data_IF_712525835814
#
_entry.id   IF_712525835814
#
_cell.length_a   1.000
_cell.length_b   1.000
_cell.length_c   1.000
_cell.angle_alpha   90.00
_cell.angle_beta   90.00
_cell.angle_gamma   90.00
#
_symmetry.space_group_name_H-M   'P 1'
#
loop_
_entity.id
_entity.type
_entity.pdbx_description
1 polymer ?
#
# COMPACT_ATOMS: atom_id res chain seq x y z
N UNK A 1 18.99 6.08 15.62
CA UNK A 1 18.60 5.05 14.75
C UNK A 1 19.80 4.03 14.81
N UNK A 2 19.90 2.92 15.56
CA UNK A 2 20.40 2.06 16.21
C UNK A 2 21.19 1.24 15.01
N UNK A 3 22.42 1.19 14.40
CA UNK A 3 23.89 1.02 13.91
C UNK A 3 23.14 -0.46 13.24
N UNK A 4 22.06 -1.57 14.49
CA UNK A 4 21.93 -2.76 14.24
C UNK A 4 20.55 -2.98 12.96
N UNK A 5 20.06 -1.42 12.46
CA UNK A 5 18.98 -1.35 11.15
C UNK A 5 19.37 -1.18 10.25
N UNK A 6 20.59 -0.81 10.26
CA UNK A 6 21.51 -0.71 8.99
C UNK A 6 22.26 -1.69 8.76
N UNK A 7 22.38 -1.82 9.80
CA UNK A 7 23.47 -4.20 9.17
C UNK A 7 22.50 -5.04 8.71
N UNK A 8 20.38 -4.71 9.14
CA UNK A 8 19.81 -5.44 8.60
C UNK A 8 19.70 -5.02 6.88
N UNK A 9 19.78 -4.15 6.91
CA UNK A 9 19.43 -3.66 5.41
C UNK A 9 20.59 -4.30 4.69
N UNK A 10 21.71 -4.21 4.67
CA UNK A 10 22.55 -5.29 4.10
C UNK A 10 22.32 -6.86 4.23
N UNK A 11 22.21 -7.11 5.43
CA UNK A 11 21.64 -8.40 5.37
C UNK A 11 20.41 -8.73 4.41
N UNK A 12 19.49 -7.95 4.30
CA UNK A 12 18.27 -7.85 3.35
C UNK A 12 18.78 -8.51 2.12
N UNK A 13 19.91 -7.82 1.35
CA UNK A 13 20.15 -7.95 0.07
C UNK A 13 21.08 -9.38 -0.12
N UNK A 14 21.62 -9.62 0.72
CA UNK A 14 22.69 -10.50 0.73
C UNK A 14 21.63 -12.07 1.62
N UNK A 15 20.33 -12.16 1.90
CA UNK A 15 19.50 -13.49 2.32
C UNK A 15 19.43 -14.30 0.97
N UNK A 16 19.43 -15.57 0.86
CA UNK A 16 18.57 -16.55 0.11
C UNK A 16 17.49 -15.98 0.06
N UNK A 17 16.22 -15.48 0.53
CA UNK A 17 15.40 -14.67 0.25
C UNK A 17 14.93 -13.82 0.75
N UNK A 18 15.64 -13.09 -0.22
CA UNK A 18 15.38 -11.42 -0.08
C UNK A 18 13.80 -10.55 0.14
N UNK A 19 12.77 -11.32 -0.15
CA UNK A 19 11.11 -11.18 -0.22
C UNK A 19 10.93 -11.24 1.04
N UNK A 20 11.77 -12.15 2.13
CA UNK A 20 11.01 -12.32 3.50
C UNK A 20 12.29 -11.90 4.37
N UNK A 21 11.52 -10.49 5.41
CA UNK A 21 12.25 -10.21 6.73
C UNK A 21 12.69 -11.88 7.39
N UNK A 22 14.03 -12.11 7.54
CA UNK A 22 13.90 -13.26 8.55
C UNK A 22 13.61 -13.15 10.27
N UNK A 23 13.32 -13.35 11.11
CA UNK A 23 12.99 -13.70 12.51
C UNK A 23 13.74 -12.44 12.97
N UNK A 24 14.82 -12.00 13.02
CA UNK A 24 16.10 -11.50 13.90
C UNK A 24 15.59 -10.13 13.32
N UNK A 25 15.30 -9.69 11.39
CA UNK A 25 15.06 -8.86 10.76
C UNK A 25 13.96 -8.32 11.69
N UNK A 26 12.49 -9.03 11.65
CA UNK A 26 11.36 -9.01 11.82
C UNK A 26 11.81 -8.24 13.22
N UNK A 27 12.12 -8.81 14.36
CA UNK A 27 12.05 -8.77 16.01
C UNK A 27 13.03 -7.23 16.01
N UNK A 28 13.87 -6.90 15.53
CA UNK A 28 14.55 -5.93 14.92
C UNK A 28 13.69 -4.47 14.67
N UNK A 29 12.98 -4.84 13.32
CA UNK A 29 12.13 -3.99 13.31
C UNK A 29 11.14 -3.36 14.08
N UNK A 30 10.09 -4.86 14.44
CA UNK A 30 9.27 -4.25 15.76
C UNK A 30 9.87 -3.76 16.64
N UNK A 31 11.02 -3.95 17.70
CA UNK A 31 11.18 -3.33 18.62
C UNK A 31 11.64 -1.85 18.14
N UNK A 32 12.51 -1.42 16.81
CA UNK A 32 12.06 -0.09 16.16
C UNK A 32 10.92 0.64 16.23
N UNK A 33 9.96 0.24 16.04
CA UNK A 33 8.53 0.30 15.85
C UNK A 33 7.87 0.59 17.38
N UNK A 34 7.95 -0.09 18.27
CA UNK A 34 7.36 -0.18 19.72
C UNK A 34 8.36 1.21 20.52
N UNK A 35 9.53 0.81 20.33
CA UNK A 35 10.17 2.60 20.76
C UNK A 35 10.04 3.73 20.31
N UNK A 36 9.29 3.67 18.71
CA UNK A 36 8.57 4.90 18.25
C UNK A 36 7.23 5.35 19.03
N UNK A 37 6.46 3.83 19.10
CA UNK A 37 5.15 4.11 19.55
C UNK A 37 5.34 4.35 21.14
N UNK A 38 6.40 4.24 21.81
CA UNK A 38 6.68 4.81 23.67
C UNK A 38 6.88 5.81 23.12
N UNK A 39 7.69 6.51 22.26
CA UNK A 39 8.22 7.87 22.79
C UNK A 39 7.25 8.78 22.05
N UNK A 40 6.00 8.34 21.24
CA UNK A 40 5.27 9.53 21.00
C UNK A 40 5.70 9.85 19.75
N UNK A 41 6.70 9.05 18.75
CA UNK A 41 6.67 9.49 17.33
C UNK A 41 5.86 8.36 16.31
N UNK A 42 5.05 8.45 16.25
CA UNK A 42 4.19 7.63 15.47
C UNK A 42 2.67 8.26 14.54
N UNK A 43 2.83 7.90 13.10
CA UNK A 43 2.24 8.49 12.43
C UNK A 43 1.89 10.01 12.20
N UNK A 44 2.60 10.73 12.34
CA UNK A 44 3.26 11.86 11.53
C UNK A 44 2.80 12.41 10.80
N UNK A 45 2.47 11.60 9.43
CA UNK A 45 1.75 11.94 8.72
C UNK A 45 0.39 12.44 8.21
N UNK A 46 -0.21 11.61 9.29
CA UNK A 46 -1.89 11.77 9.60
C UNK A 46 -1.98 13.49 10.00
N UNK A 47 -2.87 14.22 9.32
CA UNK A 47 -3.42 15.15 10.08
C UNK A 47 -4.46 15.30 10.80
N UNK A 48 -4.97 14.82 11.12
CA UNK A 48 -6.08 14.39 11.96
C UNK A 48 -5.28 14.05 13.38
N UNK A 49 -5.51 14.65 14.50
CA UNK A 49 -4.96 14.85 16.01
C UNK A 49 -6.07 13.64 16.62
N UNK A 50 -7.05 12.91 16.30
CA UNK A 50 -7.15 11.40 16.82
C UNK A 50 -6.52 10.22 16.42
N UNK A 51 -6.10 10.32 15.33
CA UNK A 51 -5.33 9.05 14.35
C UNK A 51 -3.76 9.33 14.07
N UNK A 52 -3.52 10.41 13.68
CA UNK A 52 -1.98 10.69 14.19
C UNK A 52 -1.82 12.14 14.58
N UNK A 53 -0.67 13.07 14.89
CA UNK A 53 -0.76 14.35 15.45
C UNK A 53 -0.64 14.90 15.55
N UNK A 54 -1.61 15.36 13.73
CA UNK A 54 -2.19 16.72 13.68
C UNK A 54 -1.52 18.16 12.99
N UNK A 55 -0.33 17.02 12.56
CA UNK A 55 0.58 18.34 12.18
C UNK A 55 0.01 18.90 10.90
N UNK A 56 0.66 20.01 10.40
CA UNK A 56 0.61 20.75 9.09
C UNK A 56 1.78 19.66 7.93
N UNK A 57 1.17 20.07 6.72
CA UNK A 57 2.21 19.41 5.50
C UNK A 57 3.41 19.99 5.81
N UNK A 58 3.64 21.36 6.10
CA UNK A 58 4.93 21.85 6.28
C UNK A 58 5.78 21.10 7.22
N UNK A 59 4.91 21.17 8.41
CA UNK A 59 5.18 20.76 9.55
C UNK A 59 5.91 19.26 9.61
N UNK A 60 5.05 18.70 8.95
CA UNK A 60 5.70 16.93 8.46
C UNK A 60 6.82 17.38 7.75
N UNK A 61 6.86 18.07 6.50
CA UNK A 61 8.06 18.20 5.80
C UNK A 61 9.27 17.97 6.19
N UNK A 62 9.87 18.62 7.24
CA UNK A 62 11.21 18.59 8.01
C UNK A 62 11.10 17.19 8.75
N UNK A 63 10.26 16.63 9.15
CA UNK A 63 9.91 15.33 9.90
C UNK A 63 10.07 14.39 8.44
N UNK A 64 9.81 14.75 7.51
CA UNK A 64 10.05 13.45 6.44
C UNK A 64 11.28 13.28 5.55
N UNK A 65 11.71 14.91 5.85
CA UNK A 65 13.39 14.98 5.35
C UNK A 65 14.40 14.54 6.16
N UNK A 66 14.02 14.27 7.66
CA UNK A 66 14.92 13.99 8.20
C UNK A 66 15.04 12.10 8.44
N UNK A 67 13.63 11.60 7.77
CA UNK A 67 13.25 10.39 7.98
C UNK A 67 14.05 9.55 6.68
N UNK A 68 14.12 10.75 5.44
CA UNK A 68 15.03 10.05 4.28
C UNK A 68 15.95 9.90 4.15
N UNK A 69 16.71 10.15 5.55
CA UNK A 69 18.19 9.63 5.67
C UNK A 69 18.62 8.48 5.75
N UNK A 70 17.86 7.62 6.13
CA UNK A 70 17.91 6.25 6.19
C UNK A 70 16.35 5.50 5.93
N UNK A 71 16.58 4.21 4.90
CA UNK A 71 15.49 3.94 4.14
C UNK A 71 14.76 3.11 5.09
N UNK A 72 15.08 2.81 6.42
CA UNK A 72 14.07 2.09 6.81
C UNK A 72 13.70 3.23 8.03
N UNK A 73 13.47 4.49 8.41
CA UNK A 73 13.12 5.15 9.27
C UNK A 73 11.87 5.54 8.85
N UNK A 74 11.48 5.74 7.83
CA UNK A 74 9.94 6.16 7.61
C UNK A 74 8.92 4.70 8.01
N UNK A 75 9.43 3.62 7.52
CA UNK A 75 8.76 2.38 8.29
C UNK A 75 8.88 2.22 9.90
N UNK A 76 10.04 2.37 10.67
CA UNK A 76 9.88 2.24 11.65
C UNK A 76 9.11 3.19 12.62
N UNK A 77 8.57 4.60 11.90
CA UNK A 77 7.61 5.60 12.39
C UNK A 77 6.16 5.60 11.89
N UNK A 78 5.81 4.47 11.20
CA UNK A 78 4.78 3.85 10.27
C UNK A 78 4.42 5.25 8.68
N UNK A 79 5.62 5.98 8.47
CA UNK A 79 5.07 7.12 7.76
C UNK A 79 5.66 6.66 6.12
N UNK A 80 5.70 5.46 6.12
CA UNK A 80 6.61 4.56 4.50
C UNK A 80 4.87 4.62 3.57
N UNK A 81 6.03 5.09 2.39
CA UNK A 81 4.72 5.21 1.30
C UNK A 81 4.74 3.67 0.77
N UNK A 82 3.42 2.96 0.18
CA UNK A 82 2.16 3.79 -0.13
C UNK A 82 1.18 4.00 1.42
N UNK A 83 1.68 3.52 1.95
CA UNK A 83 0.50 2.63 3.63
C UNK A 83 0.26 4.85 3.92
N UNK A 84 0.85 5.28 3.62
CA UNK A 84 0.38 6.70 4.19
C UNK A 84 -0.81 7.45 3.22
N UNK A 85 -0.69 6.95 1.86
CA UNK A 85 -1.58 7.63 1.47
C UNK A 85 -2.97 6.73 1.36
N UNK A 86 -2.54 5.54 1.47
CA UNK A 86 -3.85 4.47 1.27
C UNK A 86 -4.44 4.48 2.93
N UNK A 87 -3.83 4.71 4.53
CA UNK A 87 -4.16 5.58 5.44
C UNK A 87 -5.30 6.27 5.07
N UNK A 88 -5.06 7.90 4.77
CA UNK A 88 -5.47 9.04 4.36
C UNK A 88 -6.97 8.56 3.91
N UNK A 89 -6.74 7.69 2.82
CA UNK A 89 -7.70 7.44 1.90
C UNK A 89 -9.08 6.78 2.96
N UNK A 90 -8.39 5.67 3.29
CA UNK A 90 -9.63 4.68 4.45
C UNK A 90 -9.96 5.74 5.29
N UNK A 91 -9.19 6.41 5.90
CA UNK A 91 -9.57 7.58 6.91
C UNK A 91 -10.73 8.17 6.44
N UNK A 92 -10.55 8.87 5.29
CA UNK A 92 -11.24 9.70 4.85
C UNK A 92 -12.75 9.16 4.06
N UNK A 93 -12.70 8.36 3.43
CA UNK A 93 -13.91 7.80 2.70
C UNK A 93 -14.46 6.06 3.16
N UNK A 94 -13.53 5.53 3.94
CA UNK A 94 -13.58 4.24 4.55
C UNK A 94 -14.97 4.05 5.09
N UNK A 95 -15.91 2.60 5.06
CA UNK A 95 -17.14 2.41 6.04
C UNK A 95 -16.53 1.96 7.12
N UNK A 96 -17.16 2.26 8.52
CA UNK A 96 -16.89 1.74 9.86
C UNK A 96 -16.33 0.29 9.57
N UNK A 97 -16.84 -0.51 9.12
CA UNK A 97 -16.17 -2.21 8.76
C UNK A 97 -15.00 -2.26 8.08
N UNK A 98 -14.92 -0.94 6.55
CA UNK A 98 -13.53 -0.71 6.08
C UNK A 98 -12.48 -0.71 6.94
N UNK A 99 -13.03 0.28 7.84
CA UNK A 99 -11.88 0.97 8.87
C UNK A 99 -11.21 -0.10 9.82
N UNK A 100 -12.32 -0.69 10.96
CA UNK A 100 -12.10 -1.42 11.58
C UNK A 100 -11.10 -2.51 10.76
N UNK A 101 -11.33 -2.96 9.59
CA UNK A 101 -10.52 -4.48 9.25
C UNK A 101 -9.34 -4.20 8.54
N UNK A 102 -8.87 -2.93 7.93
CA UNK A 102 -7.81 -2.16 7.50
C UNK A 102 -7.25 -1.13 7.82
N UNK A 103 -7.86 -0.01 7.95
CA UNK A 103 -7.28 0.87 8.44
C UNK A 103 -6.73 1.06 9.75
N UNK A 104 -7.62 0.10 10.70
CA UNK A 104 -6.82 0.16 12.28
C UNK A 104 -5.75 -0.86 12.31
N UNK A 105 -5.90 -1.90 12.06
CA UNK A 105 -4.27 -2.55 11.63
C UNK A 105 -3.18 -1.75 10.79
N UNK A 106 -3.55 -1.41 9.87
CA UNK A 106 -2.22 -0.59 9.24
C UNK A 106 -1.83 0.75 10.37
N UNK A 107 -3.08 1.53 11.12
CA UNK A 107 -2.31 2.36 11.99
C UNK A 107 -1.79 1.91 12.89
N UNK A 108 -2.16 0.72 13.23
CA UNK A 108 -0.67 0.24 14.24
C UNK A 108 0.18 -0.57 14.00
N UNK A 109 0.67 -0.60 12.11
CA UNK A 109 1.78 -1.19 11.67
C UNK A 109 2.00 -2.61 11.43
N UNK A 110 0.87 -3.40 11.62
CA UNK A 110 0.59 -4.73 11.74
C UNK A 110 0.44 -4.87 10.58
N UNK A 111 0.36 -4.65 9.85
CA UNK A 111 -0.09 -5.30 7.93
C UNK A 111 0.58 -3.65 7.06
N UNK A 112 0.88 -4.16 5.94
CA UNK A 112 1.34 -2.68 4.87
C UNK A 112 0.26 -3.06 3.88
N UNK A 113 0.41 -2.25 2.81
CA UNK A 113 -0.43 -1.90 1.75
C UNK A 113 -0.34 -1.83 0.29
N UNK A 114 -0.67 -1.60 -0.01
CA UNK A 114 -0.26 -1.12 -1.64
C UNK A 114 -1.36 -0.70 -2.93
N UNK A 115 -1.22 0.38 -3.51
CA UNK A 115 -2.07 0.81 -4.66
C UNK A 115 -1.91 0.35 -5.79
N UNK A 116 -2.97 -0.09 -6.58
CA UNK A 116 -2.89 -0.72 -7.77
C UNK A 116 -3.30 0.45 -9.19
N UNK A 117 -2.57 1.37 -9.39
CA UNK A 117 -3.01 2.57 -10.35
C UNK A 117 -2.64 2.10 -11.47
N UNK A 118 -1.07 2.16 -12.05
CA UNK A 118 -0.52 1.92 -13.54
C UNK A 118 -1.12 0.73 -14.23
N UNK A 119 -0.58 0.48 -15.25
CA UNK A 119 -1.19 -0.60 -15.86
C UNK A 119 0.15 -0.14 -17.44
N UNK A 120 0.65 -1.74 -17.80
CA UNK A 120 1.35 -1.89 -18.49
C UNK A 120 1.03 -1.24 -20.51
N UNK A 121 -0.19 -1.67 -20.27
CA UNK A 121 -0.63 -1.36 -21.48
C UNK A 121 -1.22 0.24 -22.51
N UNK A 122 -1.30 1.02 -21.29
CA UNK A 122 -1.90 2.23 -21.51
C UNK A 122 -1.33 3.11 -20.53
N UNK A 123 -1.14 4.44 -20.96
CA UNK A 123 -0.77 5.69 -20.39
C UNK A 123 -1.76 6.05 -18.78
N UNK A 124 -1.62 5.29 -18.23
CA UNK A 124 -2.48 5.18 -17.00
C UNK A 124 -1.93 5.85 -15.43
N UNK A 125 -1.07 7.18 -15.89
CA UNK A 125 -1.34 8.22 -14.86
C UNK A 125 -2.09 8.96 -15.13
N UNK A 126 -2.88 9.25 -16.06
CA UNK A 126 -4.01 9.79 -16.50
C UNK A 126 -5.28 8.61 -16.14
N UNK A 127 -5.98 9.02 -15.33
CA UNK A 127 -7.01 7.88 -14.47
C UNK A 127 -7.98 7.28 -15.67
N UNK A 128 -8.55 8.35 -16.49
CA UNK A 128 -9.16 7.93 -17.56
C UNK A 128 -8.99 7.23 -18.22
N UNK A 129 -7.27 6.94 -18.90
CA UNK A 129 -7.18 5.66 -19.50
C UNK A 129 -7.21 4.07 -19.05
N UNK A 130 -7.27 4.01 -17.85
CA UNK A 130 -7.30 2.93 -17.01
C UNK A 130 -8.08 2.31 -17.69
N UNK A 131 -7.57 0.81 -17.82
CA UNK A 131 -8.43 -0.63 -18.84
C UNK A 131 -9.03 -1.72 -17.69
N UNK A 132 -8.23 -1.63 -16.95
CA UNK A 132 -8.15 -2.69 -15.48
C UNK A 132 -10.28 -2.52 -15.30
N UNK A 133 -10.88 -3.44 -15.70
CA UNK A 133 -12.59 -3.50 -15.78
C UNK A 133 -12.70 -3.76 -14.24
N UNK A 134 -13.78 -3.46 -14.05
CA UNK A 134 -14.27 -4.01 -12.60
C UNK A 134 -15.94 -4.09 -12.99
N UNK A 135 -16.58 -5.29 -12.94
CA UNK A 135 -17.81 -5.59 -13.29
C UNK A 135 -19.07 -5.97 -11.75
N UNK A 136 -20.38 -5.79 -11.46
CA UNK A 136 -20.68 -5.63 -10.79
C UNK A 136 -22.09 -7.29 -11.25
N UNK A 137 -21.21 -8.12 -10.45
CA UNK A 137 -22.20 -9.67 -10.46
C UNK A 137 -22.88 -9.74 -9.38
N UNK A 138 -24.37 -10.07 -9.29
CA UNK A 138 -25.03 -10.05 -8.23
C UNK A 138 -24.08 -9.14 -6.78
N UNK A 139 -23.71 -9.74 -5.54
CA UNK A 139 -23.23 -9.15 -4.77
C UNK A 139 -21.81 -9.16 -4.98
N UNK A 140 -20.93 -9.35 -5.87
CA UNK A 140 -19.68 -9.70 -5.92
C UNK A 140 -19.24 -8.40 -7.12
N UNK A 141 -18.26 -7.82 -6.93
CA UNK A 141 -17.24 -7.46 -7.96
C UNK A 141 -16.30 -8.43 -9.00
N UNK A 142 -16.33 -8.59 -10.30
CA UNK A 142 -15.30 -9.32 -10.98
C UNK A 142 -14.39 -8.73 -11.33
N UNK A 143 -13.43 -8.57 -11.40
CA UNK A 143 -12.28 -7.66 -11.68
C UNK A 143 -11.40 -8.55 -12.59
N UNK A 144 -11.24 -7.64 -13.42
CA UNK A 144 -9.92 -8.25 -14.91
C UNK A 144 -8.85 -7.08 -15.19
N UNK A 145 -7.67 -7.45 -15.35
CA UNK A 145 -6.64 -6.34 -15.90
C UNK A 145 -5.32 -6.55 -15.00
N UNK A 146 -4.52 -5.60 -15.41
CA UNK A 146 -2.84 -5.86 -14.89
C UNK A 146 -2.60 -4.45 -14.26
N UNK A 147 -1.94 -4.48 -13.32
CA UNK A 147 -1.06 -3.59 -12.52
C UNK A 147 -0.03 -3.50 -12.23
N UNK A 148 1.14 -2.32 -12.32
CA UNK A 148 2.05 -2.51 -13.38
C UNK A 148 3.13 -1.68 -12.59
N UNK A 149 4.06 -1.79 -11.78
CA UNK A 149 5.50 -1.12 -10.77
C UNK A 149 4.39 -0.75 -9.40
N UNK A 150 3.81 -1.82 -8.73
CA UNK A 150 2.82 -1.43 -7.72
C UNK A 150 4.04 -1.56 -6.57
N UNK A 151 3.88 -0.19 -6.20
CA UNK A 151 4.84 -0.52 -4.78
C UNK A 151 4.62 -1.18 -3.18
N UNK A 152 5.37 -1.95 -2.65
CA UNK A 152 4.98 -2.58 -1.57
C UNK A 152 4.49 -3.84 -1.62
N UNK A 153 3.53 -4.08 -2.95
CA UNK A 153 3.44 -5.55 -3.29
C UNK A 153 3.95 -6.61 -3.39
N UNK A 154 4.94 -6.39 -3.04
CA UNK A 154 6.08 -7.80 -2.72
C UNK A 154 5.97 -8.25 -1.54
N UNK A 155 6.26 -7.26 -0.63
CA UNK A 155 5.98 -7.48 0.89
C UNK A 155 5.17 -8.68 0.94
N UNK A 156 5.87 -9.73 2.22
CA UNK A 156 4.77 -10.59 2.52
C UNK A 156 3.83 -9.69 3.92
N UNK A 157 3.70 -8.75 4.63
CA UNK A 157 3.23 -8.19 5.32
C UNK A 157 2.00 -7.74 4.31
N UNK A 158 2.03 -7.14 2.82
CA UNK A 158 1.42 -6.25 2.32
C UNK A 158 -0.10 -7.23 2.27
N UNK A 159 -1.27 -6.89 2.99
CA UNK A 159 -2.52 -7.69 3.05
C UNK A 159 -3.41 -6.88 2.13
N UNK A 160 -3.80 -5.88 1.59
CA UNK A 160 -4.45 -5.21 1.30
C UNK A 160 -3.82 -4.61 -0.20
N UNK A 161 -5.04 -4.41 -1.19
CA UNK A 161 -4.30 -3.24 -2.60
C UNK A 161 -6.08 -2.57 -2.47
N UNK A 162 -5.52 -1.14 -2.37
CA UNK A 162 -6.62 0.07 -2.64
C UNK A 162 -6.10 -0.06 -4.45
N UNK A 163 -7.20 -1.26 -5.14
CA UNK A 163 -7.19 -0.76 -6.88
C UNK A 163 -7.67 -0.33 -7.50
N UNK A 164 -7.63 0.59 -8.62
CA UNK A 164 -8.37 1.60 -9.20
C UNK A 164 -8.75 1.08 -10.44
N UNK A 165 -9.95 0.58 -10.74
CA UNK A 165 -10.75 0.22 -11.92
C UNK A 165 -11.43 0.71 -12.58
N UNK A 166 -12.25 0.71 -13.80
CA UNK A 166 -13.37 1.31 -14.27
C UNK A 166 -14.43 0.61 -14.36
N UNK A 167 -14.98 0.86 -13.41
CA UNK A 167 -17.08 0.26 -13.07
C UNK A 167 -17.84 0.72 -14.35
N UNK A 168 -17.48 2.05 -14.62
CA UNK A 168 -18.69 2.38 -15.42
C UNK A 168 -18.29 3.34 -16.40
N UNK A 169 -18.22 2.39 -17.94
CA UNK A 169 -17.32 2.94 -19.11
C UNK A 169 -18.54 4.44 -20.05
N UNK A 170 -19.58 3.56 -19.69
CA UNK A 170 -20.46 4.65 -20.44
C UNK A 170 -20.30 5.82 -19.29
N UNK A 171 -20.26 5.78 -18.23
CA UNK A 171 -20.09 7.44 -17.71
C UNK A 171 -19.65 8.88 -18.43
N UNK A 172 -19.19 9.83 -18.01
CA UNK A 172 -18.55 11.11 -18.00
C UNK A 172 -17.26 10.77 -17.58
N UNK A 173 -15.71 11.01 -18.92
CA UNK A 173 -14.99 10.15 -18.51
C UNK A 173 -14.01 10.14 -16.79
N UNK A 174 -14.41 11.01 -16.08
CA UNK A 174 -13.73 11.39 -14.99
C UNK A 174 -14.57 10.55 -13.79
N UNK A 175 -15.51 9.71 -14.18
CA UNK A 175 -16.87 9.40 -13.25
C UNK A 175 -17.14 7.70 -13.69
N UNK A 176 -15.98 7.39 -14.40
CA UNK A 176 -15.83 6.15 -14.81
C UNK A 176 -14.94 5.16 -14.24
N UNK A 177 -14.41 5.67 -13.13
CA UNK A 177 -13.47 4.93 -12.29
C UNK A 177 -13.93 5.00 -10.34
N UNK A 178 -13.53 3.80 -10.01
CA UNK A 178 -13.51 3.25 -8.55
C UNK A 178 -12.25 2.49 -7.72
N UNK A 179 -12.33 2.99 -6.87
CA UNK A 179 -11.31 2.45 -5.83
C UNK A 179 -12.11 1.14 -5.03
N UNK A 180 -11.46 -0.33 -5.43
CA UNK A 180 -11.74 -1.39 -4.52
C UNK A 180 -11.03 -1.89 -4.00
N UNK A 181 -11.08 -2.13 -2.49
CA UNK A 181 -10.24 -2.70 -2.06
C UNK A 181 -10.01 -4.04 -2.10
N UNK A 182 -8.93 -5.16 -2.48
CA UNK A 182 -8.53 -6.05 -2.88
C UNK A 182 -7.41 -6.87 -2.18
N UNK A 183 -7.66 -7.85 -1.34
CA UNK A 183 -6.99 -8.75 -0.37
C UNK A 183 -5.79 -9.27 -1.32
N UNK A 184 -4.56 -9.12 -0.72
CA UNK A 184 -3.95 -9.72 -1.90
C UNK A 184 -3.60 -11.16 -2.04
N UNK A 185 -4.48 -12.28 -0.93
CA UNK A 185 -4.80 -13.41 -1.01
C UNK A 185 -5.61 -13.60 -1.75
N UNK A 186 -6.22 -12.96 -2.23
CA UNK A 186 -8.02 -13.04 -3.10
C UNK A 186 -7.73 -14.30 -4.23
N UNK A 187 -8.05 -15.08 -4.65
CA UNK A 187 -8.06 -16.02 -5.96
C UNK A 187 -8.26 -15.09 -7.31
N UNK A 188 -6.94 -15.75 -7.68
CA UNK A 188 -7.23 -14.87 -9.59
C UNK A 188 -6.39 -13.67 -9.30
N UNK A 189 -6.04 -13.01 -8.09
CA UNK A 189 -4.71 -12.64 -8.24
C UNK A 189 -3.37 -12.92 -7.91
N UNK A 190 -2.37 -12.59 -8.98
CA UNK A 190 -1.48 -13.15 -9.16
C UNK A 190 -0.01 -11.92 -9.18
N UNK A 191 1.26 -12.35 -8.40
CA UNK A 191 2.28 -11.25 -8.47
C UNK A 191 3.13 -12.15 -9.64
N UNK A 192 3.38 -11.40 -10.84
CA UNK A 192 3.59 -11.92 -11.84
C UNK A 192 5.47 -12.03 -11.88
N UNK A 193 5.90 -10.97 -11.17
CA UNK A 193 7.29 -10.31 -11.20
C UNK A 193 7.64 -9.58 -10.48
N UNK A 194 8.73 -9.16 -10.11
CA UNK A 194 9.35 -7.43 -9.60
C UNK A 194 9.89 -7.06 -11.29
N UNK A 195 9.43 -5.72 -10.73
CA UNK A 195 10.33 -4.31 -11.72
C UNK A 195 11.41 -4.10 -11.00
N UNK A 196 12.10 -4.05 -11.96
CA UNK A 196 13.54 -3.69 -11.27
C UNK A 196 13.18 -1.35 -11.65
N UNK A 197 14.01 -0.88 -10.91
CA UNK A 197 14.44 0.60 -11.66
C UNK A 197 15.97 0.60 -11.19
N UNK A 198 16.38 1.04 -12.22
CA UNK A 198 17.74 1.31 -12.61
C UNK A 198 18.80 -0.15 -12.28
N UNK A 199 17.77 -1.22 -12.39
CA UNK A 199 18.67 -2.40 -12.28
C UNK A 199 18.13 -3.09 -10.79
N UNK A 200 17.62 -2.68 -10.29
CA UNK A 200 17.19 -2.45 -8.88
C UNK A 200 15.84 -3.09 -8.23
N UNK A 201 15.66 -4.12 -7.94
CA UNK A 201 14.18 -4.60 -7.97
C UNK A 201 13.58 -4.35 -5.97
N UNK A 202 14.23 -3.62 -5.36
CA UNK A 202 13.71 -2.65 -4.24
C UNK A 202 12.91 -4.04 -2.89
N UNK A 203 13.49 -5.02 -3.09
CA UNK A 203 13.11 -6.43 -2.33
C UNK A 203 13.26 -5.68 -1.17
N UNK A 204 12.60 -6.31 -0.03
CA UNK A 204 11.57 -6.76 0.22
C UNK A 204 9.89 -6.09 -0.23
N UNK A 205 10.02 -4.72 -0.45
CA UNK A 205 9.38 -3.89 -0.82
C UNK A 205 8.42 -4.38 -2.28
N UNK A 206 9.04 -4.03 -3.20
CA UNK A 206 9.04 -4.35 -4.54
C UNK A 206 8.26 -3.53 -5.34
N UNK A 207 8.68 -3.41 -6.31
CA UNK A 207 7.40 -2.63 -7.49
C UNK A 207 6.70 -3.77 -8.22
N UNK A 208 5.45 -4.68 -7.64
CA UNK A 208 5.70 -5.52 -8.66
C UNK A 208 4.32 -5.32 -10.29
N UNK A 209 4.28 -6.36 -10.75
CA UNK A 209 3.46 -6.75 -11.69
C UNK A 209 2.67 -7.86 -11.21
N UNK A 210 1.35 -7.00 -11.48
CA UNK A 210 0.18 -7.88 -10.84
C UNK A 210 -1.02 -8.35 -12.46
N UNK A 211 -1.10 -9.17 -12.32
CA UNK A 211 -2.54 -9.79 -13.21
C UNK A 211 -3.84 -10.10 -12.00
N UNK A 212 -4.55 -9.61 -12.87
CA UNK A 212 -5.78 -10.41 -12.37
C UNK A 212 -7.10 -10.76 -12.83
N UNK A 213 -7.57 -12.35 -12.95
CA UNK A 213 -7.94 -12.73 -13.54
C UNK A 213 -9.32 -12.80 -12.94
N UNK A 214 -10.62 -12.48 -13.31
CA UNK A 214 -11.66 -12.83 -12.72
C UNK A 214 -11.58 -12.80 -10.74
N UNK A 215 -11.11 -11.95 -10.83
CA UNK A 215 -10.85 -11.84 -9.07
C UNK A 215 -12.20 -11.03 -8.55
N UNK A 216 -12.74 -12.17 -7.77
CA UNK A 216 -14.34 -11.76 -7.10
C UNK A 216 -13.95 -10.96 -5.58
N UNK A 217 -14.14 -9.49 -5.75
CA UNK A 217 -14.46 -9.01 -4.22
C UNK A 217 -16.02 -8.82 -3.59
N UNK A 218 -16.46 -8.75 -2.34
CA UNK A 218 -18.11 -8.62 -2.01
C UNK A 218 -17.85 -6.85 -2.65
N UNK A 219 -19.19 -6.86 -3.24
CA UNK A 219 -19.58 -5.40 -3.23
C UNK A 219 -19.16 -4.31 -2.36
N UNK A 220 -19.46 -4.53 -0.69
CA UNK A 220 -19.02 -3.70 0.37
C UNK A 220 -17.46 -2.95 -0.14
N UNK A 221 -16.68 -3.62 -1.27
CA UNK A 221 -15.26 -3.34 -1.15
C UNK A 221 -15.32 -2.30 -1.67
N UNK A 222 -15.83 -1.40 -2.20
CA UNK A 222 -15.77 -0.31 -3.47
C UNK A 222 -15.49 0.83 -1.90
N UNK A 223 -14.17 1.96 -2.45
CA UNK A 223 -14.36 2.86 -1.08
C UNK A 223 -15.11 4.17 -2.05
N UNK A 224 -15.87 4.47 -1.31
CA UNK A 224 -17.18 5.88 -1.37
C UNK A 224 -18.22 5.64 -2.38
N UNK A 225 -18.31 4.47 -3.34
CA UNK A 225 -18.98 4.23 -4.09
C UNK A 225 -18.48 4.33 -5.53
N UNK A 226 -19.37 4.32 -6.39
CA UNK A 226 -19.21 3.96 -8.23
C UNK A 226 -18.89 5.36 -8.60
N UNK A 227 -18.12 5.64 -9.67
CA UNK A 227 -17.60 6.92 -10.08
C UNK A 227 -17.04 8.21 -9.16
#
# INVERSE_FOLDING_TARGET
IDRGLVGSEMCIRDSENRWHLNERQLELLEGAKNKAKESGLWNFFLPNAETGEGLSNLDYAYIAAELGKNPLASETLNCSAPDTGNMEVLERVGTPEQKEKWLKPLLNGEIRSCYGMTEPAVASSDAKNISTSARLVGNEWVINGEKYYISGAGDSRCKIMICMVKTNPDAEPFRQQSQILIPLDTPGLEIVQPMTVFGQDEAPKGHMHIRMTNVKVPKENVLWGEG
#
